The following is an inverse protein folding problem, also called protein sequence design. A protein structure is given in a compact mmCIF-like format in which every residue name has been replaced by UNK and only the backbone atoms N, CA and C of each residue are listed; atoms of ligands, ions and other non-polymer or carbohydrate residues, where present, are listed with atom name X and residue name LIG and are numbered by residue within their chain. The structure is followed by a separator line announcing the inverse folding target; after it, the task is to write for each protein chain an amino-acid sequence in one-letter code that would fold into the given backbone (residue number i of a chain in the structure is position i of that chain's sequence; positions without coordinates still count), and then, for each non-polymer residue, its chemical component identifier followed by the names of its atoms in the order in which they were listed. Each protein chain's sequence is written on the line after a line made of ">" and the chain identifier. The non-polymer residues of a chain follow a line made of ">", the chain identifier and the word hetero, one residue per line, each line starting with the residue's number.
data_IF_830245830527
#
_entry.id   IF_830245830527
#
_cell.length_a   1.000
_cell.length_b   1.000
_cell.length_c   1.000
_cell.angle_alpha   90.00
_cell.angle_beta   90.00
_cell.angle_gamma   90.00
#
_symmetry.space_group_name_H-M   'P 1'
#
loop_
_entity.id
_entity.type
_entity.pdbx_description
1 polymer ?
#
# COMPACT_ATOMS: atom_id res chain seq x y z
N UNK A 1 2.66 -5.79 29.54
CA UNK A 1 2.17 -7.04 28.36
C UNK A 1 2.41 -6.54 27.66
N UNK A 2 3.38 -7.34 26.47
CA UNK A 2 3.88 -6.84 26.00
C UNK A 2 2.29 -6.88 24.87
N UNK A 3 2.25 -5.69 23.70
CA UNK A 3 0.69 -5.72 23.11
C UNK A 3 0.60 -7.18 22.40
N UNK A 4 -0.18 -7.57 21.82
CA UNK A 4 -0.40 -8.72 21.21
C UNK A 4 0.29 -8.43 20.04
N UNK A 5 -0.22 -7.39 19.48
CA UNK A 5 0.35 -6.85 18.05
C UNK A 5 1.80 -6.73 18.00
N UNK A 6 2.78 -6.72 18.80
CA UNK A 6 3.98 -6.92 18.40
C UNK A 6 4.41 -7.91 18.28
N UNK A 7 3.62 -9.12 19.42
CA UNK A 7 4.02 -10.60 18.89
C UNK A 7 3.19 -11.46 17.20
N UNK A 8 2.61 -10.53 16.37
CA UNK A 8 1.94 -11.07 15.24
C UNK A 8 3.10 -10.09 14.33
N UNK A 9 3.21 -8.79 14.71
CA UNK A 9 4.76 -8.68 13.81
C UNK A 9 5.52 -8.87 13.73
N UNK A 10 6.15 -9.78 14.79
CA UNK A 10 7.30 -10.05 15.16
C UNK A 10 7.16 -11.64 13.84
N UNK A 11 6.34 -12.51 14.58
CA UNK A 11 6.15 -13.44 13.57
C UNK A 11 5.54 -13.07 12.28
N UNK A 12 5.28 -11.64 11.72
CA UNK A 12 5.67 -11.38 10.26
C UNK A 12 7.01 -10.87 9.90
N UNK A 13 8.23 -11.29 10.53
CA UNK A 13 8.97 -10.05 10.18
C UNK A 13 9.50 -8.47 10.15
N UNK A 14 8.60 -8.54 10.96
CA UNK A 14 8.48 -7.00 10.72
C UNK A 14 9.39 -6.05 11.82
N UNK A 15 10.73 -6.66 11.97
CA UNK A 15 11.79 -6.48 12.96
C UNK A 15 13.13 -6.14 12.08
N UNK A 16 12.53 -6.08 10.53
CA UNK A 16 13.77 -5.40 9.53
C UNK A 16 14.18 -4.46 10.31
N UNK A 17 15.79 -3.97 10.18
CA UNK A 17 15.97 -2.80 10.64
C UNK A 17 16.28 -1.56 9.49
N UNK A 18 15.42 -0.57 9.79
CA UNK A 18 15.16 0.49 8.48
C UNK A 18 16.40 1.60 8.37
N UNK A 19 17.05 2.08 7.41
CA UNK A 19 18.38 2.40 7.32
C UNK A 19 18.06 3.96 7.99
N UNK A 20 19.19 4.46 8.71
CA UNK A 20 19.17 5.80 9.21
C UNK A 20 18.01 6.47 8.24
N UNK A 21 18.68 6.77 7.18
CA UNK A 21 18.24 7.56 5.38
C UNK A 21 16.64 7.06 5.92
N UNK A 22 15.96 6.05 5.87
CA UNK A 22 14.60 5.39 5.53
C UNK A 22 13.82 6.03 6.99
N UNK A 23 14.67 6.44 8.12
CA UNK A 23 13.86 6.38 9.29
C UNK A 23 13.72 8.08 9.43
N UNK A 24 14.68 9.21 8.92
CA UNK A 24 14.76 10.18 8.91
C UNK A 24 13.73 11.01 8.01
N UNK A 25 13.92 10.19 6.61
CA UNK A 25 12.91 10.37 5.12
C UNK A 25 11.17 10.51 5.64
N UNK A 26 10.84 8.89 6.38
CA UNK A 26 9.79 8.90 7.02
C UNK A 26 9.20 9.85 7.86
N UNK A 27 10.46 10.12 9.65
CA UNK A 27 10.10 11.39 9.86
C UNK A 27 10.12 12.73 9.82
N UNK A 28 10.58 12.84 8.38
CA UNK A 28 10.71 14.41 7.97
C UNK A 28 10.08 15.23 6.78
N UNK A 29 10.02 14.00 5.48
CA UNK A 29 9.21 13.94 4.40
C UNK A 29 8.15 13.40 4.70
N UNK A 30 7.39 12.21 5.38
CA UNK A 30 6.24 11.94 5.11
C UNK A 30 6.71 10.41 4.25
N UNK A 31 7.42 10.07 3.53
CA UNK A 31 7.63 8.92 2.62
C UNK A 31 9.32 8.45 2.63
N UNK A 32 9.35 7.18 2.11
CA UNK A 32 10.67 6.53 1.86
C UNK A 32 10.57 5.66 0.35
N UNK A 33 11.69 5.80 -0.10
CA UNK A 33 11.98 4.82 -1.41
C UNK A 33 12.23 3.56 -1.14
N UNK A 34 11.89 2.73 -1.43
CA UNK A 34 12.32 1.33 -1.29
C UNK A 34 12.82 0.51 -3.08
N UNK A 35 13.76 0.27 -3.39
CA UNK A 35 13.79 -0.76 -4.63
C UNK A 35 13.89 -1.71 -4.67
N UNK A 36 13.72 -2.66 -5.68
CA UNK A 36 13.30 -3.97 -5.86
C UNK A 36 12.62 -4.36 -4.46
N UNK A 37 11.82 -4.29 -4.17
CA UNK A 37 10.72 -5.01 -3.38
C UNK A 37 10.25 -6.02 -3.82
N UNK A 38 10.20 -6.20 -5.44
CA UNK A 38 9.78 -7.01 -5.84
C UNK A 38 10.35 -7.45 -6.65
N UNK A 39 10.95 -9.09 -6.79
CA UNK A 39 11.89 -9.81 -7.55
C UNK A 39 11.00 -9.92 -9.05
N UNK A 40 12.14 -9.92 -10.37
CA UNK A 40 11.14 -10.19 -12.11
C UNK A 40 9.93 -10.87 -11.69
N UNK A 41 10.32 -12.36 -11.26
CA UNK A 41 8.99 -13.41 -11.19
C UNK A 41 7.78 -12.92 -10.65
N UNK A 42 8.11 -12.39 -9.22
CA UNK A 42 7.03 -11.67 -8.55
C UNK A 42 6.34 -10.68 -9.12
N UNK A 43 6.99 -9.77 -9.81
CA UNK A 43 6.10 -8.27 -11.04
C UNK A 43 5.70 -9.18 -11.90
N UNK A 44 5.93 -10.41 -12.57
CA UNK A 44 5.60 -10.86 -14.17
C UNK A 44 4.22 -11.31 -13.56
N UNK A 45 4.48 -12.31 -12.42
CA UNK A 45 2.62 -12.69 -11.82
C UNK A 45 2.28 -12.39 -11.15
N UNK A 46 2.35 -10.88 -10.69
CA UNK A 46 1.30 -9.94 -10.25
C UNK A 46 0.86 -9.07 -11.47
N UNK A 47 1.56 -9.28 -12.63
CA UNK A 47 0.87 -8.59 -13.65
C UNK A 47 -0.14 -9.90 -14.41
N UNK A 48 0.26 -10.81 -14.56
CA UNK A 48 -0.67 -11.67 -14.97
C UNK A 48 -2.05 -11.71 -14.55
N UNK A 49 -1.48 -11.71 -13.03
CA UNK A 49 -2.89 -12.15 -12.00
C UNK A 49 -4.16 -10.98 -12.26
N UNK A 50 -3.29 -9.83 -12.16
CA UNK A 50 -4.06 -8.32 -12.69
C UNK A 50 -4.90 -8.19 -13.74
N UNK A 51 -4.29 -9.15 -15.16
CA UNK A 51 -4.62 -9.20 -16.35
C UNK A 51 -5.83 -9.96 -16.49
N UNK A 52 -5.52 -10.86 -15.45
CA UNK A 52 -6.85 -12.43 -15.75
C UNK A 52 -8.16 -11.62 -14.77
N UNK A 53 -7.61 -11.03 -13.52
CA UNK A 53 -8.84 -10.31 -13.06
C UNK A 53 -9.53 -9.37 -13.52
N UNK A 54 -8.77 -8.68 -14.93
CA UNK A 54 -9.67 -7.73 -15.67
C UNK A 54 -10.40 -7.98 -16.80
N UNK A 55 -10.14 -9.00 -17.29
CA UNK A 55 -10.56 -9.92 -18.13
C UNK A 55 -11.98 -10.61 -17.49
N UNK A 56 -11.51 -11.31 -16.03
CA UNK A 56 -12.59 -12.38 -15.19
C UNK A 56 -13.73 -10.98 -15.35
N UNK A 57 -13.52 -10.29 -14.29
CA UNK A 57 -14.27 -9.39 -13.58
C UNK A 57 -15.21 -7.96 -14.75
N UNK A 58 -14.30 -7.39 -15.47
CA UNK A 58 -14.99 -6.33 -16.22
C UNK A 58 -15.27 -5.57 -15.75
N UNK A 59 -16.57 -5.05 -15.94
CA UNK A 59 -17.09 -3.82 -15.67
C UNK A 59 -17.46 -4.10 -13.87
N UNK A 60 -16.77 -5.20 -13.78
CA UNK A 60 -16.97 -5.33 -11.88
C UNK A 60 -15.84 -4.70 -10.86
N UNK A 61 -14.88 -4.37 -11.73
CA UNK A 61 -12.93 -4.77 -11.07
C UNK A 61 -13.29 -3.66 -9.56
N UNK A 62 -14.10 -2.55 -9.45
CA UNK A 62 -14.12 -1.75 -8.25
C UNK A 62 -15.63 -1.56 -8.14
N UNK A 63 -16.38 -2.57 -8.27
CA UNK A 63 -18.04 -2.15 -7.84
C UNK A 63 -18.55 -1.76 -6.71
N UNK A 64 -17.22 -2.06 -5.51
CA UNK A 64 -17.10 -1.94 -4.01
C UNK A 64 -16.39 -0.70 -3.81
N UNK A 65 -16.45 -0.19 -4.87
CA UNK A 65 -15.08 1.03 -4.23
C UNK A 65 -15.55 2.30 -5.67
N UNK A 66 -14.31 3.25 -5.26
CA UNK A 66 -14.63 4.27 -6.66
C UNK A 66 -14.09 3.71 -8.04
N UNK A 67 -15.13 3.65 -9.16
CA UNK A 67 -14.19 3.47 -10.30
C UNK A 67 -13.84 5.20 -10.88
N UNK A 68 -12.88 5.29 -11.83
CA UNK A 68 -12.09 6.38 -12.39
C UNK A 68 -11.95 5.81 -13.92
N UNK A 69 -12.42 7.04 -14.31
CA UNK A 69 -12.76 7.07 -16.38
C UNK A 69 -11.06 6.98 -16.30
N UNK A 70 -10.21 7.54 -15.87
CA UNK A 70 -8.58 7.49 -16.47
C UNK A 70 -7.84 6.66 -15.94
N UNK A 71 -8.44 5.41 -14.94
CA UNK A 71 -7.81 4.31 -14.37
C UNK A 71 -8.54 2.96 -14.77
N UNK A 72 -7.66 2.30 -14.95
CA UNK A 72 -8.09 0.63 -14.21
C UNK A 72 -8.33 0.75 -12.65
N UNK A 73 -9.47 0.14 -12.16
CA UNK A 73 -9.26 0.30 -10.48
C UNK A 73 -9.59 -1.05 -10.61
N UNK A 74 -8.93 -1.53 -9.44
CA UNK A 74 -9.54 -3.12 -8.72
C UNK A 74 -9.40 -3.14 -7.58
N UNK A 75 -10.84 -3.40 -6.75
CA UNK A 75 -10.54 -2.95 -5.68
C UNK A 75 -10.32 -4.76 -4.78
N UNK A 76 -10.39 -4.73 -3.50
CA UNK A 76 -10.06 -5.96 -2.68
C UNK A 76 -8.93 -7.21 -3.13
N UNK A 77 -7.96 -6.80 -3.39
CA UNK A 77 -7.07 -7.35 -4.02
C UNK A 77 -6.77 -8.35 -2.75
N UNK A 78 -6.66 -8.11 -1.69
CA UNK A 78 -6.11 -9.55 -0.34
C UNK A 78 -7.69 -10.21 -0.46
N UNK A 79 -8.39 -10.33 -1.54
CA UNK A 79 -9.25 -11.98 -1.50
C UNK A 79 -9.26 -12.05 -2.75
N UNK A 80 -8.47 -11.45 -3.62
CA UNK A 80 -8.16 -11.84 -4.95
C UNK A 80 -6.65 -12.91 -5.84
N UNK A 81 -6.09 -13.34 -4.53
CA UNK A 81 -5.30 -14.48 -4.65
C UNK A 81 -3.73 -14.15 -3.54
N UNK A 82 -3.34 -15.38 -2.99
CA UNK A 82 -2.48 -15.41 -2.36
C UNK A 82 -0.95 -14.87 -2.26
N UNK A 83 -1.06 -14.24 -4.05
CA UNK A 83 0.18 -13.68 -4.20
C UNK A 83 0.27 -12.16 -3.67
N UNK A 84 -0.67 -11.40 -3.31
CA UNK A 84 -0.75 -10.11 -2.35
C UNK A 84 -0.28 -10.68 -1.13
N UNK A 85 -0.30 -11.79 -0.52
CA UNK A 85 0.08 -11.57 1.06
C UNK A 85 1.20 -11.30 1.16
N UNK A 86 2.25 -11.82 0.18
CA UNK A 86 3.69 -11.04 0.22
C UNK A 86 3.86 -9.31 -0.13
N UNK A 87 2.50 -9.08 -0.63
CA UNK A 87 2.13 -7.29 -0.48
C UNK A 87 1.89 -6.59 0.60
N UNK A 88 1.10 -7.15 1.38
CA UNK A 88 0.93 -6.22 2.73
C UNK A 88 1.36 -6.94 3.82
N UNK A 89 2.11 -7.86 3.70
CA UNK A 89 2.96 -8.83 4.44
C UNK A 89 4.34 -8.36 4.65
N UNK A 90 4.55 -7.68 4.13
CA UNK A 90 6.04 -7.68 3.17
C UNK A 90 6.83 -7.01 4.58
N UNK A 91 7.76 -8.21 5.19
CA UNK A 91 8.55 -7.04 6.82
C UNK A 91 9.34 -5.92 6.38
N UNK A 92 9.94 -5.76 5.57
CA UNK A 92 10.37 -4.10 5.67
C UNK A 92 9.61 -3.07 5.25
N UNK A 93 8.13 -3.50 4.96
CA UNK A 93 7.15 -2.42 4.97
C UNK A 93 6.67 -2.10 6.33
N UNK A 94 6.10 -3.60 7.22
CA UNK A 94 5.69 -3.56 8.25
C UNK A 94 6.46 -3.32 9.24
N UNK A 95 8.33 -3.01 9.47
CA UNK A 95 9.18 -2.45 9.79
C UNK A 95 9.01 -1.04 9.89
N UNK A 96 8.58 -0.38 8.56
CA UNK A 96 7.99 1.01 8.26
C UNK A 96 7.13 1.14 8.79
N UNK A 97 5.59 0.47 8.86
CA UNK A 97 4.78 1.08 9.52
C UNK A 97 5.00 0.74 10.73
N UNK A 98 5.59 0.13 11.91
CA UNK A 98 5.81 0.20 13.07
C UNK A 98 6.63 1.17 13.65
N UNK A 99 8.06 1.71 12.97
CA UNK A 99 8.20 2.76 13.09
C UNK A 99 7.61 4.00 13.16
N UNK A 100 6.50 4.20 12.39
CA UNK A 100 5.81 5.56 11.94
C UNK A 100 4.42 5.48 12.97
N UNK A 101 3.60 4.31 12.99
CA UNK A 101 2.95 4.38 13.85
C UNK A 101 2.72 4.30 15.44
N UNK A 102 3.70 3.60 15.63
CA UNK A 102 4.12 3.33 17.06
C UNK A 102 3.09 2.69 18.21
N UNK A 103 1.73 2.18 17.39
CA UNK A 103 1.03 1.13 18.26
C UNK A 103 -0.12 0.49 16.82
N UNK A 104 -1.02 -0.42 17.08
CA UNK A 104 -1.73 -1.27 16.50
C UNK A 104 -2.10 -0.91 15.57
N UNK A 105 -1.96 -0.86 14.63
CA UNK A 105 -2.44 -0.93 13.22
C UNK A 105 -3.05 -2.27 12.78
N UNK A 106 -4.04 -2.19 11.18
CA UNK A 106 -4.26 -2.83 10.41
C UNK A 106 -4.43 -2.96 8.97
N UNK A 107 -4.36 -3.54 8.67
CA UNK A 107 -4.63 -3.49 6.42
C UNK A 107 -6.12 -2.68 6.64
N UNK A 108 -6.13 -1.40 6.07
CA UNK A 108 -7.21 -1.07 5.73
C UNK A 108 -7.81 -1.66 4.50
N UNK A 109 -7.08 -1.51 2.92
CA UNK A 109 -7.40 -1.66 1.74
C UNK A 109 -6.34 -2.24 0.85
N UNK A 110 -6.60 -3.08 0.10
CA UNK A 110 -5.32 -3.21 -1.15
C UNK A 110 -6.02 -3.34 -2.52
N UNK A 111 -5.80 -2.53 -2.97
CA UNK A 111 -6.38 -2.43 -4.03
C UNK A 111 -5.38 -2.29 -5.42
N UNK A 112 -5.49 -2.42 -6.72
CA UNK A 112 -4.58 -2.09 -7.89
C UNK A 112 -5.01 -0.53 -8.60
N UNK A 113 -4.66 0.12 -9.01
CA UNK A 113 -4.84 1.53 -9.80
C UNK A 113 -3.66 1.54 -11.05
N UNK A 114 -4.29 1.23 -12.15
CA UNK A 114 -3.45 1.04 -13.35
C UNK A 114 -3.91 2.46 -14.45
N UNK A 115 -3.13 3.69 -14.50
CA UNK A 115 -3.54 4.90 -14.59
C UNK A 115 -3.43 4.58 -16.17
N UNK A 116 -4.58 4.63 -17.04
CA UNK A 116 -4.69 4.84 -18.78
C UNK A 116 -3.75 5.95 -19.49
N UNK A 117 -3.51 5.68 -20.72
CA UNK A 117 -2.33 6.45 -21.76
C UNK A 117 -3.77 7.70 -21.73
N UNK A 118 -2.88 8.77 -21.47
CA UNK A 118 -3.20 9.97 -21.60
C UNK A 118 -4.64 10.38 -20.30
N UNK A 119 -4.57 9.53 -19.23
CA UNK A 119 -5.69 9.89 -18.24
C UNK A 119 -5.50 11.06 -17.68
N UNK A 120 -4.63 11.86 -17.75
CA UNK A 120 -4.33 13.30 -16.86
C UNK A 120 -3.11 12.96 -15.47
N UNK A 121 -3.17 13.97 -14.38
CA UNK A 121 -2.55 13.58 -13.79
C UNK A 121 -3.79 13.46 -12.25
N UNK A 122 -3.75 13.19 -11.20
CA UNK A 122 -4.20 13.27 -9.87
C UNK A 122 -4.20 14.45 -9.37
N UNK A 123 -5.07 15.71 -9.01
CA UNK A 123 -5.51 16.58 -8.48
C UNK A 123 -4.61 16.28 -6.91
N UNK A 124 -3.46 17.39 -6.55
CA UNK A 124 -2.90 17.28 -5.22
C UNK A 124 -3.69 17.20 -4.36
N UNK A 125 -4.11 15.83 -2.68
CA UNK A 125 -5.30 15.41 -2.28
C UNK A 125 -4.02 14.64 -1.05
N UNK A 126 -4.53 14.54 0.00
CA UNK A 126 -4.19 13.73 1.76
C UNK A 126 -5.43 12.45 1.05
N UNK A 127 -4.71 11.45 1.68
CA UNK A 127 -5.71 10.10 1.21
C UNK A 127 -6.78 10.19 2.49
N UNK A 128 -6.77 11.12 3.10
CA UNK A 128 -8.11 11.02 4.60
C UNK A 128 -8.90 11.97 3.97
N UNK A 129 -10.28 11.93 3.95
CA UNK A 129 -11.29 12.56 3.84
C UNK A 129 -11.75 13.90 4.46
N UNK A 130 -10.79 14.13 5.12
CA UNK A 130 -11.27 15.46 6.07
C UNK A 130 -10.37 15.90 6.44
N UNK A 131 -10.09 17.65 7.00
CA UNK A 131 -8.76 18.15 7.60
C UNK A 131 -8.65 17.68 8.71
N UNK A 132 -7.90 16.90 9.57
CA UNK A 132 -7.13 16.74 10.45
C UNK A 132 -6.39 18.00 10.88
N UNK A 133 -7.10 18.64 11.97
CA UNK A 133 -6.42 20.09 12.45
C UNK A 133 -5.36 20.12 13.63
N UNK A 134 -5.07 18.98 13.90
CA UNK A 134 -4.15 18.03 14.79
C UNK A 134 -2.98 18.12 13.68
N UNK A 135 -3.28 17.96 12.39
CA UNK A 135 -2.04 17.64 11.60
C UNK A 135 -1.65 18.93 10.62
N UNK A 136 -0.43 19.71 10.34
CA UNK A 136 0.03 20.57 10.14
C UNK A 136 -0.16 20.36 8.57
N UNK A 137 -0.76 20.97 7.59
CA UNK A 137 -0.69 21.25 6.39
C UNK A 137 0.65 21.11 5.64
N UNK A 138 0.65 20.16 5.02
CA UNK A 138 2.31 20.10 4.47
C UNK A 138 2.09 21.62 2.91
N UNK A 139 2.35 22.82 3.70
CA UNK A 139 2.25 23.52 2.55
C UNK A 139 3.80 23.53 2.20
N UNK A 140 3.71 22.82 1.02
CA UNK A 140 4.27 23.19 -0.56
C UNK A 140 4.18 24.56 -0.66
#
# INVERSE_FOLDING_TARGET
>A
MEQQSAVYLDALGANVELSPAMKQELDTLGYTVVHNVADAEWLAAMRALIDAIVEREGDNLAIEHHQEATATRIANLINKGAIWEKVWSHPLILSACRHVFQGDFKVSSLNAREALFNGGHQPLHADWKKPRHDFRKCIW
#
